data_IF_775988847150
#
_entry.id   IF_775988847150
#
_cell.length_a   1.000
_cell.length_b   1.000
_cell.length_c   1.000
_cell.angle_alpha   90.00
_cell.angle_beta   90.00
_cell.angle_gamma   90.00
#
_symmetry.space_group_name_H-M   'P 1'
#
loop_
_entity.id
_entity.type
_entity.pdbx_description
1 polymer ?
#
# COMPACT_ATOMS: atom_id res chain seq x y z
N UNK A 1 0.17 5.41 11.98
CA UNK A 1 1.49 4.78 12.63
C UNK A 1 0.78 3.27 13.01
N UNK A 2 1.48 2.78 12.12
CA UNK A 2 1.31 0.95 13.18
C UNK A 2 2.02 0.55 14.33
N UNK A 3 1.54 0.56 15.04
CA UNK A 3 2.30 0.38 16.56
C UNK A 3 2.27 -0.82 16.74
N UNK A 4 3.37 -1.68 17.08
CA UNK A 4 3.66 -3.23 17.37
C UNK A 4 3.95 -2.97 19.01
N UNK A 5 2.73 -3.05 19.61
CA UNK A 5 2.69 -3.79 20.56
C UNK A 5 3.43 -5.30 21.24
N UNK A 6 4.34 -4.97 22.37
CA UNK A 6 4.51 -5.89 23.35
C UNK A 6 5.68 -7.12 22.41
N UNK A 7 6.47 -6.89 21.33
CA UNK A 7 8.10 -7.68 21.78
C UNK A 7 7.38 -9.08 21.20
N UNK A 8 6.37 -9.41 20.67
CA UNK A 8 6.84 -10.75 19.92
C UNK A 8 6.74 -10.95 18.39
N UNK A 9 7.61 -12.22 18.20
CA UNK A 9 8.30 -12.27 16.57
C UNK A 9 6.88 -12.39 15.83
N UNK A 10 6.33 -11.13 15.04
CA UNK A 10 5.18 -11.37 14.12
C UNK A 10 5.83 -12.57 13.09
N UNK A 11 5.21 -14.22 13.29
CA UNK A 11 5.33 -15.14 12.84
C UNK A 11 4.19 -15.41 11.66
N UNK A 12 3.04 -14.25 11.58
CA UNK A 12 1.81 -14.59 11.24
C UNK A 12 1.87 -14.44 9.46
N UNK A 13 1.33 -15.00 8.83
CA UNK A 13 1.57 -14.71 7.45
C UNK A 13 0.83 -13.54 6.62
N UNK A 14 -0.24 -13.53 7.21
CA UNK A 14 -1.08 -11.68 7.21
C UNK A 14 -0.45 -10.34 8.14
N UNK A 15 0.90 -9.84 8.04
CA UNK A 15 0.74 -9.12 8.98
C UNK A 15 0.31 -7.55 9.07
N UNK A 16 0.38 -7.09 7.91
CA UNK A 16 -0.48 -5.47 8.06
C UNK A 16 -1.91 -5.96 7.86
N UNK A 17 -2.71 -7.07 7.59
CA UNK A 17 -3.97 -7.46 7.50
C UNK A 17 -4.37 -7.56 8.81
N UNK A 18 -3.66 -8.44 9.42
CA UNK A 18 -3.86 -8.45 10.98
C UNK A 18 -3.49 -7.47 11.97
N UNK A 19 -2.44 -6.68 11.90
CA UNK A 19 -1.74 -5.45 12.23
C UNK A 19 -3.40 -4.23 12.14
N UNK A 20 -3.51 -3.98 11.11
CA UNK A 20 -5.10 -3.36 11.06
C UNK A 20 -6.33 -3.76 11.18
N UNK A 21 -6.15 -4.90 11.13
CA UNK A 21 -7.42 -5.64 12.10
C UNK A 21 -7.64 -5.17 13.58
N UNK A 22 -6.12 -5.53 14.19
CA UNK A 22 -6.14 -5.69 15.82
C UNK A 22 -6.26 -4.03 16.32
N UNK A 23 -5.79 -2.83 15.54
CA UNK A 23 -6.28 -1.93 15.58
C UNK A 23 -7.57 -0.88 15.70
N UNK A 24 -8.46 -1.57 14.73
CA UNK A 24 -9.72 -1.70 14.31
C UNK A 24 -10.38 -2.22 15.40
N UNK A 25 -10.46 -3.63 15.89
CA UNK A 25 -11.04 -3.83 16.86
C UNK A 25 -10.45 -3.16 18.32
N UNK A 26 -9.44 -2.73 18.74
CA UNK A 26 -8.88 -2.95 19.85
C UNK A 26 -9.37 -0.96 20.04
N UNK A 27 -9.00 -0.27 18.89
CA UNK A 27 -9.33 1.30 19.04
C UNK A 27 -10.29 2.01 17.93
N UNK A 28 -11.40 1.16 17.42
CA UNK A 28 -12.11 1.55 16.21
C UNK A 28 -11.95 3.22 16.08
N UNK A 29 -12.48 4.19 16.41
CA UNK A 29 -13.18 5.37 16.71
C UNK A 29 -11.95 6.47 17.00
N UNK A 30 -10.48 5.77 17.10
CA UNK A 30 -9.40 6.56 17.37
C UNK A 30 -9.24 6.93 15.52
N UNK A 31 -8.38 8.10 15.56
CA UNK A 31 -8.17 8.53 14.54
C UNK A 31 -6.84 7.94 13.24
N UNK A 32 -6.66 7.20 12.78
CA UNK A 32 -5.72 6.46 11.78
C UNK A 32 -4.78 7.38 11.03
N UNK A 33 -5.36 8.40 10.22
CA UNK A 33 -5.06 9.14 9.08
C UNK A 33 -5.79 10.39 9.25
N UNK A 34 -4.91 11.84 9.08
CA UNK A 34 -5.43 12.44 8.70
C UNK A 34 -4.70 12.93 7.28
N UNK A 35 -5.84 13.34 6.95
CA UNK A 35 -5.32 14.00 5.16
C UNK A 35 -6.57 15.07 4.99
N UNK A 36 -5.54 16.34 4.65
CA UNK A 36 -5.93 17.58 4.65
C UNK A 36 -6.89 17.92 6.05
N UNK A 37 -8.27 18.13 5.77
CA UNK A 37 -9.48 18.27 6.51
C UNK A 37 -9.97 16.80 6.96
N UNK A 38 -9.69 15.80 6.20
CA UNK A 38 -10.35 14.38 7.04
C UNK A 38 -9.74 13.76 7.74
N UNK A 39 -10.73 13.52 9.04
CA UNK A 39 -9.92 12.24 10.09
C UNK A 39 -10.63 10.99 9.75
N UNK A 40 -9.94 9.75 9.69
CA UNK A 40 -10.41 8.26 8.81
C UNK A 40 -10.00 7.87 10.13
N UNK A 41 -10.80 6.86 10.72
CA UNK A 41 -10.56 6.18 11.86
C UNK A 41 -9.80 4.76 11.68
N UNK A 42 -9.39 4.04 12.47
CA UNK A 42 -8.90 2.71 12.60
C UNK A 42 -10.04 1.99 11.74
N UNK A 43 -11.21 1.81 12.10
CA UNK A 43 -12.17 1.09 11.79
C UNK A 43 -12.83 1.19 10.27
N UNK A 44 -12.49 2.91 9.63
CA UNK A 44 -13.06 2.75 8.48
C UNK A 44 -12.01 2.65 7.72
N UNK A 45 -10.60 2.77 8.32
CA UNK A 45 -9.15 2.25 6.99
C UNK A 45 -9.35 0.77 7.12
N UNK A 46 -9.20 -0.04 8.15
CA UNK A 46 -9.58 -1.67 7.49
C UNK A 46 -10.66 -1.88 6.93
N UNK A 47 -11.94 -1.54 7.08
CA UNK A 47 -12.74 -1.69 6.13
C UNK A 47 -12.44 -1.25 4.86
N UNK A 48 -11.92 0.53 4.49
CA UNK A 48 -11.45 0.77 2.89
C UNK A 48 -10.59 -0.49 2.71
N UNK A 49 -9.50 -1.11 3.12
CA UNK A 49 -8.77 -1.55 2.89
C UNK A 49 -8.87 -3.42 2.56
N UNK A 50 -9.82 -3.43 3.76
CA UNK A 50 -10.45 -4.73 3.28
C UNK A 50 -11.05 -5.26 1.45
N UNK A 51 -11.77 -4.39 1.64
CA UNK A 51 -12.38 -3.54 0.12
C UNK A 51 -11.75 -4.00 -0.94
N UNK A 52 -10.98 -3.01 -0.93
CA UNK A 52 -10.38 -2.95 -1.90
C UNK A 52 -9.23 -4.13 -2.22
N UNK A 53 -8.70 -5.14 -0.99
CA UNK A 53 -8.10 -5.90 -1.42
C UNK A 53 -9.17 -7.54 -1.69
N UNK A 54 -10.40 -6.94 -1.64
CA UNK A 54 -11.37 -7.44 -2.27
C UNK A 54 -11.22 -7.90 -3.77
N UNK A 55 -11.75 -6.32 -3.91
CA UNK A 55 -11.75 -5.56 -5.34
C UNK A 55 -10.28 -6.27 -5.64
N UNK A 56 -8.91 -6.19 -5.81
CA UNK A 56 -7.49 -6.31 -6.15
C UNK A 56 -7.92 -8.11 -6.58
N UNK A 57 -8.19 -8.84 -5.57
CA UNK A 57 -8.33 -10.19 -6.07
C UNK A 57 -9.30 -11.02 -7.67
N UNK A 58 -9.83 -9.79 -7.58
CA UNK A 58 -10.43 -10.06 -8.97
C UNK A 58 -9.77 -9.72 -9.92
N UNK A 59 -8.46 -9.06 -10.16
CA UNK A 59 -7.50 -8.89 -10.98
C UNK A 59 -6.70 -10.02 -11.21
N UNK A 60 -6.91 -10.14 -13.02
CA UNK A 60 -5.72 -11.29 -12.86
C UNK A 60 -4.61 -10.70 -12.91
N UNK A 61 -2.95 -11.47 -13.56
CA UNK A 61 -1.83 -11.33 -12.75
C UNK A 61 -1.96 -10.96 -11.38
N UNK A 62 -0.54 -10.46 -11.11
CA UNK A 62 0.32 -10.45 -9.77
C UNK A 62 0.83 -9.26 -9.16
N UNK A 63 1.06 -8.18 -10.43
CA UNK A 63 1.96 -7.10 -10.06
C UNK A 63 0.58 -5.57 -10.41
N UNK A 64 0.77 -4.84 -9.54
CA UNK A 64 0.01 -3.85 -9.65
C UNK A 64 1.01 -2.73 -9.23
N UNK A 65 1.14 -1.36 -9.88
CA UNK A 65 2.02 -0.29 -9.60
C UNK A 65 1.27 0.92 -9.40
N UNK A 66 1.36 1.77 -8.36
CA UNK A 66 0.94 2.58 -7.90
C UNK A 66 1.53 3.75 -8.12
N UNK A 67 1.12 5.05 -8.57
CA UNK A 67 1.93 6.12 -8.80
C UNK A 67 1.48 7.77 -8.42
N UNK A 68 1.74 8.71 -8.49
CA UNK A 68 0.93 9.72 -8.37
C UNK A 68 1.14 10.19 -6.68
N UNK A 69 1.06 11.68 -6.38
CA UNK A 69 0.61 12.35 -4.99
C UNK A 69 -0.09 11.22 -3.61
N UNK A 70 0.67 11.44 -2.90
CA UNK A 70 0.19 10.99 -1.11
C UNK A 70 -1.62 11.40 -1.17
N UNK A 71 -1.91 10.62 -1.03
CA UNK A 71 -3.56 10.53 -0.53
C UNK A 71 -4.19 9.59 0.20
N UNK A 72 -5.41 9.80 1.09
CA UNK A 72 -5.84 9.01 1.77
C UNK A 72 -6.36 7.49 0.97
N UNK A 73 -6.48 7.48 -0.35
CA UNK A 73 -7.01 6.95 -1.35
C UNK A 73 -5.33 5.81 -1.62
N UNK A 74 -4.54 6.36 -1.93
CA UNK A 74 -2.75 6.06 -2.08
C UNK A 74 -2.50 5.42 -0.98
N UNK A 75 -3.00 5.48 0.53
CA UNK A 75 -2.56 4.70 1.35
C UNK A 75 -3.57 3.51 1.35
N UNK A 76 -4.74 3.56 1.00
CA UNK A 76 -5.87 2.45 0.83
C UNK A 76 -5.83 0.93 -0.44
N UNK A 77 -5.09 2.07 -1.21
CA UNK A 77 -4.83 1.39 -2.60
C UNK A 77 -3.51 0.58 -2.13
N UNK A 78 -2.71 1.05 -1.48
CA UNK A 78 -1.02 0.22 -1.01
C UNK A 78 -0.84 -0.78 -0.31
N UNK A 79 -2.03 -0.64 0.85
CA UNK A 79 -2.19 -1.84 1.69
C UNK A 79 -3.23 -2.72 0.83
N UNK A 80 -3.81 -2.15 0.17
CA UNK A 80 -5.13 -3.22 -0.13
C UNK A 80 -4.60 -4.06 -1.42
N UNK A 81 -3.91 -3.55 -2.41
CA UNK A 81 -2.88 -4.35 -3.06
C UNK A 81 -1.91 -5.44 -2.53
N UNK A 82 -1.35 -5.30 -0.97
CA UNK A 82 -0.41 -6.14 -0.57
C UNK A 82 -1.61 -6.58 0.12
N UNK A 83 -2.37 -6.96 0.68
CA UNK A 83 -3.34 -7.61 1.30
C UNK A 83 -4.01 -8.32 0.65
N UNK A 84 -4.08 -8.13 -0.92
CA UNK A 84 -4.50 -8.91 -2.03
C UNK A 84 -3.77 -9.85 -2.37
N UNK A 85 -2.79 -10.36 -1.86
CA UNK A 85 -1.76 -11.27 -2.30
C UNK A 85 -0.78 -10.52 -3.55
N UNK A 86 -1.04 -9.34 -3.91
CA UNK A 86 -0.56 -8.53 -5.37
C UNK A 86 0.91 -7.70 -4.79
N UNK A 87 2.19 -8.06 -5.96
CA UNK A 87 3.04 -7.69 -5.68
C UNK A 87 3.15 -6.05 -6.20
N UNK A 88 3.15 -5.34 -5.07
CA UNK A 88 2.71 -3.78 -4.44
C UNK A 88 4.28 -3.18 -5.54
N UNK A 89 4.52 -2.37 -6.61
CA UNK A 89 5.35 -1.58 -7.48
C UNK A 89 4.88 -0.40 -7.23
N UNK A 90 6.29 0.30 -6.29
CA UNK A 90 5.89 1.65 -6.16
C UNK A 90 6.57 2.59 -6.84
N UNK A 91 6.07 3.84 -8.04
CA UNK A 91 6.64 3.99 -8.96
C UNK A 91 6.75 5.56 -8.25
N UNK A 92 7.34 6.32 -8.68
CA UNK A 92 7.78 7.79 -8.38
C UNK A 92 7.51 8.38 -9.32
N UNK A 93 5.95 9.53 -9.13
CA UNK A 93 5.41 9.79 -9.86
C UNK A 93 6.08 11.41 -10.48
N UNK A 94 7.35 11.98 -10.23
CA UNK A 94 8.34 12.77 -10.57
C UNK A 94 9.00 12.32 -11.71
N UNK A 95 9.86 10.73 -12.00
CA UNK A 95 9.63 10.65 -13.12
C UNK A 95 9.20 11.04 -14.75
N UNK A 96 10.35 11.14 -15.12
CA UNK A 96 9.57 11.85 -17.12
C UNK A 96 8.87 10.43 -17.27
N UNK A 97 7.67 10.52 -17.99
CA UNK A 97 6.55 9.90 -18.79
C UNK A 97 7.70 8.34 -19.50
N UNK A 98 8.82 8.48 -20.48
CA UNK A 98 9.49 7.53 -20.76
C UNK A 98 10.03 6.57 -19.93
N UNK A 99 10.48 6.97 -19.05
CA UNK A 99 10.89 6.67 -17.90
C UNK A 99 9.96 5.72 -16.99
N UNK A 100 8.99 6.09 -16.89
CA UNK A 100 7.91 5.32 -15.92
C UNK A 100 7.48 4.35 -16.86
N UNK A 101 7.36 4.45 -18.29
CA UNK A 101 6.87 2.94 -19.11
C UNK A 101 7.76 2.22 -19.17
N UNK A 102 9.23 2.34 -19.44
CA UNK A 102 10.38 1.48 -19.49
C UNK A 102 10.49 0.59 -18.19
N UNK A 103 10.38 1.55 -16.66
CA UNK A 103 10.31 0.90 -15.88
C UNK A 103 9.15 -0.06 -15.51
N UNK A 104 7.63 0.36 -15.91
CA UNK A 104 6.55 -0.84 -15.92
C UNK A 104 6.93 -1.89 -16.89
N UNK A 105 7.13 -1.63 -17.96
CA UNK A 105 7.81 -2.70 -18.91
C UNK A 105 8.85 -3.35 -17.98
N UNK A 106 10.08 -2.93 -17.88
CA UNK A 106 10.83 -3.99 -16.94
C UNK A 106 10.54 -4.97 -16.16
N UNK A 107 9.50 -4.40 -15.16
CA UNK A 107 9.22 -4.73 -14.02
C UNK A 107 7.85 -5.58 -14.46
N UNK A 108 7.70 -6.09 -15.34
CA UNK A 108 6.45 -6.63 -16.12
C UNK A 108 5.00 -6.53 -15.15
N UNK A 109 4.47 -4.79 -15.20
CA UNK A 109 3.61 -4.78 -14.15
C UNK A 109 2.21 -5.06 -15.31
N UNK A 110 1.48 -5.81 -14.28
CA UNK A 110 -0.20 -6.18 -14.66
C UNK A 110 -1.19 -5.05 -14.80
N UNK A 111 -0.87 -4.12 -13.87
CA UNK A 111 -1.75 -2.85 -13.72
C UNK A 111 -1.32 -1.94 -13.05
N UNK A 112 -1.75 -0.42 -13.83
CA UNK A 112 -1.69 0.80 -13.13
C UNK A 112 -2.42 1.78 -11.97
N UNK A 113 -2.08 1.97 -11.06
CA UNK A 113 -3.35 2.63 -10.53
C UNK A 113 -2.95 4.10 -10.34
N UNK A 114 -3.43 5.37 -10.54
CA UNK A 114 -2.93 6.38 -11.14
C UNK A 114 -4.16 7.70 -10.22
N UNK A 115 -3.78 8.53 -9.68
CA UNK A 115 -4.68 9.54 -9.08
C UNK A 115 -5.13 10.13 -10.43
N UNK A 116 -4.80 10.53 -11.30
CA UNK A 116 -5.06 11.76 -12.50
C UNK A 116 -5.04 11.13 -13.41
N UNK A 117 -5.79 11.64 -14.69
CA UNK A 117 -5.74 11.42 -16.44
C UNK A 117 -4.19 11.20 -16.74
N UNK A 118 -3.75 12.39 -16.01
CA UNK A 118 -2.69 12.89 -16.66
C UNK A 118 -0.86 12.12 -16.73
N UNK A 119 -1.46 11.21 -15.37
CA UNK A 119 -0.80 9.95 -15.64
C UNK A 119 -1.00 8.35 -15.95
N UNK A 120 -1.92 8.35 -16.54
CA UNK A 120 -2.76 7.34 -17.61
C UNK A 120 -1.35 6.87 -18.86
N UNK A 121 -1.18 5.99 -18.40
CA UNK A 121 -0.08 5.25 -19.34
C UNK A 121 -1.15 4.97 -20.27
N UNK A 122 -0.66 5.28 -21.50
CA UNK A 122 -1.22 4.92 -22.86
C UNK A 122 -2.05 3.27 -23.11
N UNK A 123 -1.74 2.54 -21.84
CA UNK A 123 -2.16 0.96 -22.06
C UNK A 123 -3.44 0.75 -20.77
N UNK A 124 -3.76 -0.78 -22.03
CA UNK A 124 -5.04 -0.97 -21.36
C UNK A 124 -5.66 -1.16 -19.85
N UNK A 125 -4.63 -1.43 -19.04
CA UNK A 125 -4.42 -2.37 -17.90
C UNK A 125 -4.30 -1.09 -16.58
N UNK A 126 -4.34 0.82 -16.83
CA UNK A 126 -4.40 1.33 -16.77
C UNK A 126 -5.84 1.45 -15.69
N UNK A 127 -5.46 1.49 -14.93
CA UNK A 127 -6.76 1.78 -13.82
C UNK A 127 -6.33 3.59 -12.88
N UNK A 128 -7.60 4.52 -13.36
CA UNK A 128 -7.88 5.38 -12.39
C UNK A 128 -8.08 5.27 -10.91
N UNK A 129 -7.20 6.02 -9.70
CA UNK A 129 -8.01 5.74 -8.50
C UNK A 129 -8.61 6.99 -8.34
N UNK A 130 -9.94 6.41 -8.80
CA UNK A 130 -10.92 8.09 -8.82
C UNK A 130 -11.78 7.49 -7.75
N UNK A 131 -12.56 9.09 -7.32
CA UNK A 131 -13.39 8.93 -6.50
C UNK A 131 -14.99 8.22 -6.21
N UNK A 132 -15.23 8.08 -7.28
CA UNK A 132 -16.41 7.60 -7.53
C UNK A 132 -16.89 6.52 -7.82
N UNK A 133 -15.51 5.73 -7.52
CA UNK A 133 -15.73 4.07 -8.12
C UNK A 133 -15.90 3.42 -6.64
N UNK A 134 -17.09 3.11 -6.25
CA UNK A 134 -17.34 1.92 -5.28
C UNK A 134 -16.86 0.58 -5.71
N UNK A 135 -16.05 -0.11 -4.72
CA UNK A 135 -15.26 -1.33 -5.11
C UNK A 135 -16.72 -1.93 -4.57
N UNK A 136 -17.16 -2.65 -5.78
CA UNK A 136 -18.28 -3.89 -6.05
C UNK A 136 -18.43 -5.05 -5.17
N UNK A 137 -17.82 -5.25 -3.55
CA UNK A 137 -17.71 -6.56 -3.03
C UNK A 137 -18.60 -7.14 -2.00
N UNK A 138 -19.67 -6.75 -3.00
CA UNK A 138 -21.31 -7.30 -2.32
C UNK A 138 -21.00 -8.58 -1.78
N UNK A 139 -21.40 -9.49 -0.70
CA UNK A 139 -21.12 -10.91 -0.48
C UNK A 139 -20.33 -12.08 -0.30
N UNK A 140 -18.97 -10.78 -0.59
CA UNK A 140 -17.28 -11.22 -0.21
C UNK A 140 -16.65 -11.63 1.04
N UNK A 141 -15.93 -12.05 1.03
CA UNK A 141 -15.62 -12.29 2.44
C UNK A 141 -13.94 -12.80 2.50
N UNK A 142 -13.13 -11.83 2.77
CA UNK A 142 -11.64 -11.97 2.97
C UNK A 142 -11.41 -13.23 3.67
N UNK A 143 -10.41 -13.62 3.14
CA UNK A 143 -9.62 -15.36 3.63
C UNK A 143 -8.42 -14.65 4.22
N UNK A 144 -8.54 -14.69 5.31
CA UNK A 144 -7.66 -14.10 5.94
C UNK A 144 -6.07 -14.94 6.24
N UNK A 145 -6.54 -16.35 5.70
CA UNK A 145 -4.78 -17.08 4.83
C UNK A 145 -4.03 -16.31 3.52
N UNK A 146 -4.95 -15.61 3.19
CA UNK A 146 -4.43 -14.85 1.99
C UNK A 146 -3.15 -14.27 2.18
N UNK A 147 -1.93 -14.95 1.58
CA UNK A 147 -0.43 -14.50 1.83
C UNK A 147 -0.05 -12.66 1.00
N UNK A 148 0.17 -11.99 2.16
CA UNK A 148 0.43 -10.80 1.72
C UNK A 148 1.56 -10.58 0.49
N UNK A 149 1.65 -9.60 -0.83
CA UNK A 149 2.10 -9.53 -1.49
C UNK A 149 3.50 -8.37 -1.27
N UNK A 150 4.88 -9.13 -1.58
CA UNK A 150 5.71 -8.10 -1.78
C UNK A 150 5.70 -6.85 -2.24
N UNK A 151 6.66 -5.71 -1.82
CA UNK A 151 6.76 -4.39 -2.59
C UNK A 151 8.14 -4.32 -3.43
N UNK A 152 7.77 -3.89 -4.23
CA UNK A 152 8.92 -3.67 -5.33
C UNK A 152 9.38 -1.83 -5.14
N UNK A 153 10.60 -1.54 -4.87
CA UNK A 153 11.12 -0.42 -4.97
C UNK A 153 12.14 0.15 -5.85
N UNK A 154 12.33 0.71 -6.16
CA UNK A 154 13.20 1.51 -7.57
C UNK A 154 14.29 1.82 -6.94
N UNK A 155 15.92 1.85 -6.76
CA UNK A 155 17.01 2.63 -6.67
C UNK A 155 16.90 3.68 -7.82
N UNK A 156 17.12 4.85 -6.84
CA UNK A 156 17.67 6.33 -8.13
C UNK A 156 19.14 6.18 -8.17
N UNK A 157 19.26 5.40 -9.02
CA UNK A 157 21.24 5.95 -9.66
C UNK A 157 21.21 7.36 -10.91
N UNK A 158 22.43 8.05 -9.99
CA UNK A 158 22.42 8.94 -11.39
C UNK A 158 22.41 8.76 -12.55
N UNK A 159 22.84 7.75 -13.25
CA UNK A 159 23.54 7.06 -14.46
C UNK A 159 22.58 5.75 -15.33
N UNK A 160 21.80 5.03 -14.36
CA UNK A 160 20.96 4.37 -15.18
C UNK A 160 19.84 4.04 -14.55
N UNK A 161 18.41 3.32 -15.31
CA UNK A 161 17.61 2.94 -15.14
C UNK A 161 17.37 2.59 -13.73
N UNK A 162 16.37 3.21 -13.16
CA UNK A 162 16.36 2.61 -11.45
C UNK A 162 16.06 0.53 -11.60
N UNK A 163 16.80 -0.16 -10.64
CA UNK A 163 16.60 -1.52 -10.30
C UNK A 163 15.81 -2.06 -9.39
N UNK A 164 14.88 -2.32 -9.91
CA UNK A 164 13.98 -3.28 -9.26
C UNK A 164 14.24 -3.73 -8.02
N UNK A 165 14.20 -3.68 -6.72
CA UNK A 165 14.57 -4.53 -5.58
C UNK A 165 12.98 -4.82 -4.99
N UNK A 166 12.81 -6.23 -4.72
CA UNK A 166 11.98 -6.71 -4.07
C UNK A 166 11.80 -6.89 -2.70
N UNK A 167 10.98 -6.02 -1.91
CA UNK A 167 11.54 -6.63 -0.70
C UNK A 167 9.89 -7.38 -0.02
N UNK A 168 10.14 -8.42 0.76
CA UNK A 168 9.78 -9.19 1.55
C UNK A 168 8.88 -8.19 2.17
N UNK A 169 7.61 -8.56 3.16
CA UNK A 169 6.75 -8.16 4.14
C UNK A 169 7.28 -8.14 5.46
N UNK A 170 8.61 -9.43 5.37
CA UNK A 170 9.46 -9.97 6.48
C UNK A 170 10.82 -8.81 6.55
N UNK A 171 10.87 -7.94 5.33
CA UNK A 171 11.84 -7.18 5.02
C UNK A 171 11.58 -5.76 5.76
N UNK A 172 10.20 -5.58 5.23
CA UNK A 172 9.42 -4.31 5.64
C UNK A 172 9.38 -4.46 7.40
N UNK A 173 8.90 -5.20 7.59
CA UNK A 173 8.72 -5.45 9.33
C UNK A 173 9.93 -5.48 10.14
N UNK A 174 11.02 -6.07 9.99
CA UNK A 174 11.92 -6.19 10.59
C UNK A 174 12.79 -4.25 10.37
N UNK A 175 12.98 -3.83 9.80
CA UNK A 175 13.26 -2.35 9.05
C UNK A 175 12.18 -1.34 10.11
N UNK A 176 10.72 -1.81 10.33
CA UNK A 176 10.17 -0.56 10.85
C UNK A 176 10.47 -0.92 12.51
N UNK A 177 10.85 -2.63 13.28
CA UNK A 177 11.03 -2.72 14.59
C UNK A 177 12.45 -2.22 14.70
N UNK A 178 13.71 -2.16 13.58
CA UNK A 178 14.86 -1.96 13.91
C UNK A 178 14.39 -0.38 13.98
N UNK A 179 13.96 0.88 13.76
CA UNK A 179 13.65 1.93 13.45
C UNK A 179 13.15 2.50 14.62
N UNK A 180 11.90 1.38 15.36
CA UNK A 180 11.02 1.47 16.41
C UNK A 180 11.44 1.25 17.82
N UNK A 181 12.87 0.36 17.88
CA UNK A 181 13.73 -0.12 18.90
C UNK A 181 14.46 1.58 18.93
N UNK A 182 14.74 2.32 18.54
CA UNK A 182 15.37 3.66 18.45
C UNK A 182 14.60 4.63 18.87
N UNK A 183 13.55 4.64 17.64
CA UNK A 183 12.52 6.67 18.13
C UNK A 183 11.79 6.32 19.22
N UNK A 184 11.76 4.91 19.65
CA UNK A 184 10.51 4.59 20.93
C UNK A 184 8.94 5.27 20.75
N UNK A 185 8.63 4.98 19.34
CA UNK A 185 7.07 5.34 18.85
C UNK A 185 6.53 4.52 20.15
N UNK A 186 5.34 5.65 20.61
CA UNK A 186 4.42 5.31 21.10
C UNK A 186 2.73 5.50 20.63
N UNK A 187 1.66 5.05 21.11
CA UNK A 187 0.41 5.16 20.73
C UNK A 187 -0.45 7.10 20.76
N UNK A 188 0.61 7.48 21.13
CA UNK A 188 0.14 8.92 21.55
C UNK A 188 0.81 10.13 20.92
N UNK A 189 2.00 9.56 20.13
CA UNK A 189 3.06 10.31 18.75
C UNK A 189 1.74 10.07 17.38
N UNK A 190 2.00 11.13 16.90
CA UNK A 190 1.50 11.69 15.85
C UNK A 190 2.89 11.60 14.50
N UNK A 191 2.81 11.16 13.50
CA UNK A 191 3.70 10.97 12.59
C UNK A 191 3.19 11.46 11.61
N UNK A 192 4.28 12.90 11.30
CA UNK A 192 3.94 13.49 9.76
C UNK A 192 4.58 12.91 8.57
N UNK A 193 3.92 12.10 7.56
CA UNK A 193 4.62 11.51 6.37
C UNK A 193 4.65 12.73 5.20
N UNK A 194 5.75 13.02 5.35
CA UNK A 194 6.05 14.31 4.58
C UNK A 194 7.26 13.72 3.39
N UNK A 195 7.27 12.39 2.85
CA UNK A 195 7.88 11.85 1.75
C UNK A 195 6.95 11.58 0.67
N UNK A 196 7.33 12.19 -0.35
CA UNK A 196 6.66 12.01 -1.77
C UNK A 196 6.68 10.45 -1.77
#
# INVERSE_FOLDING_TARGET
MIIIKDGKTMTDKNTFYNMLKSNAESQPDAVAVVYDTMKVTYAKLFDDVTKKALHFQKFEGKRIAIFGPASYRWIVNMFGTIVAGKELALVDFFLPHDSRVDLLKKTEVDYTLTSTNQYILSDENSIIISSAEKDNVDGLIYDENTPEGDIIMFTATANECDKPVVLSIDNILNAVMAINSRVECTSDDIVLAQIP
#
